data_IF_050648193894
#
_entry.id   IF_050648193894
#
_cell.length_a   1.000
_cell.length_b   1.000
_cell.length_c   1.000
_cell.angle_alpha   90.00
_cell.angle_beta   90.00
_cell.angle_gamma   90.00
#
_symmetry.space_group_name_H-M   'P 1'
#
loop_
_entity.id
_entity.type
_entity.pdbx_description
1 polymer ?
#
# COMPACT_ATOMS: atom_id res chain seq x y z
N UNK A 1 11.62 8.64 24.68
CA UNK A 1 11.01 8.07 23.01
C UNK A 1 9.26 8.29 23.18
N UNK A 2 8.86 9.33 22.76
CA UNK A 2 7.09 9.72 23.08
C UNK A 2 6.30 8.77 21.72
N UNK A 3 6.80 8.26 20.74
CA UNK A 3 6.55 7.74 19.33
C UNK A 3 7.68 6.91 18.92
N UNK A 4 7.54 5.61 18.25
CA UNK A 4 7.93 4.72 17.60
C UNK A 4 7.05 4.33 16.17
N UNK A 5 8.01 4.32 15.10
CA UNK A 5 7.43 3.29 13.85
C UNK A 5 8.16 2.17 13.68
N UNK A 6 7.25 1.32 13.54
CA UNK A 6 7.90 -0.17 13.69
C UNK A 6 8.37 -0.34 11.95
N UNK A 7 7.86 0.00 11.00
CA UNK A 7 8.03 0.18 9.39
C UNK A 7 7.51 1.60 8.90
N UNK A 8 8.25 2.48 7.96
CA UNK A 8 8.06 3.39 6.57
C UNK A 8 7.42 2.75 5.10
N UNK A 9 6.45 3.21 5.30
CA UNK A 9 6.49 2.78 3.73
C UNK A 9 6.86 1.44 3.05
N UNK A 10 5.85 1.13 3.59
CA UNK A 10 6.13 -0.65 3.17
C UNK A 10 5.92 -1.30 1.79
N UNK A 11 4.65 -0.19 0.98
CA UNK A 11 4.65 -0.50 -0.23
C UNK A 11 5.92 -0.03 -1.02
N UNK A 12 6.37 1.03 -0.72
CA UNK A 12 8.19 1.11 -1.32
C UNK A 12 9.31 0.25 -1.12
N UNK A 13 8.67 -0.26 -0.08
CA UNK A 13 9.92 -1.30 0.57
C UNK A 13 9.37 -3.11 -0.27
N UNK A 14 8.26 -2.79 -1.11
CA UNK A 14 8.12 -3.94 -1.74
C UNK A 14 7.73 -3.64 -2.97
N UNK A 15 6.84 -3.03 -3.09
CA UNK A 15 6.37 -2.95 -4.60
C UNK A 15 7.57 -1.92 -5.62
N UNK A 16 7.86 -1.04 -5.02
CA UNK A 16 8.96 -0.17 -6.05
C UNK A 16 10.41 -0.94 -5.85
N UNK A 17 10.61 -2.08 -5.33
CA UNK A 17 11.91 -2.70 -5.01
C UNK A 17 11.99 -3.85 -5.86
N UNK A 18 10.42 -4.65 -5.91
CA UNK A 18 10.12 -5.88 -6.61
C UNK A 18 9.67 -6.26 -7.54
N UNK A 19 8.46 -5.54 -8.09
CA UNK A 19 8.10 -4.94 -8.38
C UNK A 19 8.44 -4.44 -9.77
N UNK A 20 8.44 -2.95 -9.69
CA UNK A 20 8.65 -2.05 -10.32
C UNK A 20 10.47 -1.98 -10.91
N UNK A 21 10.90 -2.38 -10.19
CA UNK A 21 12.22 -2.34 -9.97
C UNK A 21 13.16 -1.52 -9.92
N UNK A 22 12.28 -0.07 -9.38
CA UNK A 22 13.05 1.43 -9.58
C UNK A 22 13.59 1.61 -8.14
N UNK A 23 13.65 0.47 -7.08
CA UNK A 23 14.31 0.74 -5.63
C UNK A 23 15.64 -0.55 -5.63
N UNK A 24 16.16 -0.92 -5.12
CA UNK A 24 17.26 -1.87 -4.47
C UNK A 24 16.25 -2.84 -3.98
N UNK A 25 16.23 -4.80 -4.50
CA UNK A 25 17.01 -5.17 -5.37
C UNK A 25 17.03 -5.14 -6.60
N UNK A 26 16.21 -3.75 -7.52
CA UNK A 26 15.73 -4.30 -8.98
C UNK A 26 14.90 -4.71 -9.26
N UNK A 27 14.38 -5.96 -8.55
CA UNK A 27 13.51 -7.16 -9.74
C UNK A 27 12.23 -6.30 -9.86
N UNK A 28 11.75 -7.11 -11.23
CA UNK A 28 10.50 -7.04 -11.74
C UNK A 28 9.88 -8.36 -11.46
N UNK A 29 9.44 -9.09 -10.51
CA UNK A 29 8.66 -10.15 -10.24
C UNK A 29 7.64 -9.94 -9.88
N UNK A 30 6.24 -10.37 -9.62
CA UNK A 30 5.30 -10.39 -9.33
C UNK A 30 5.21 -11.40 -7.80
N UNK A 31 5.79 -12.44 -8.17
CA UNK A 31 5.88 -13.24 -7.07
C UNK A 31 6.89 -12.92 -5.54
N UNK A 32 7.92 -12.25 -5.89
CA UNK A 32 8.81 -11.60 -5.54
C UNK A 32 8.33 -10.46 -4.76
N UNK A 33 7.64 -9.31 -5.65
CA UNK A 33 6.72 -8.49 -4.59
C UNK A 33 5.56 -8.68 -3.75
N UNK A 34 4.97 -10.00 -3.85
CA UNK A 34 3.87 -10.66 -3.34
C UNK A 34 3.83 -10.73 -2.30
N UNK A 35 5.26 -11.77 -1.86
CA UNK A 35 5.77 -12.20 -0.88
C UNK A 35 6.74 -11.03 -0.10
N UNK A 36 7.21 -9.89 -0.74
CA UNK A 36 8.12 -9.01 -0.16
C UNK A 36 6.60 -8.09 0.73
N UNK A 37 5.50 -7.83 0.18
CA UNK A 37 4.46 -7.12 0.43
C UNK A 37 3.93 -8.07 2.04
N UNK A 38 3.49 -9.05 1.90
CA UNK A 38 3.52 -10.19 2.76
C UNK A 38 4.58 -9.61 3.94
N UNK A 39 5.58 -10.04 4.06
CA UNK A 39 6.74 -10.16 4.89
C UNK A 39 7.30 -8.88 5.53
N UNK A 40 6.85 -7.67 4.61
CA UNK A 40 6.98 -6.61 5.57
C UNK A 40 5.91 -5.98 6.62
N UNK A 41 4.95 -6.83 6.28
CA UNK A 41 3.87 -6.63 7.15
C UNK A 41 3.85 -7.93 8.27
N UNK A 42 4.23 -8.78 7.58
CA UNK A 42 4.33 -9.48 8.98
C UNK A 42 5.26 -9.08 10.40
N UNK A 43 6.68 -8.51 9.71
CA UNK A 43 7.70 -7.98 9.94
C UNK A 43 7.46 -6.93 10.91
N UNK A 44 6.06 -5.79 10.83
CA UNK A 44 5.59 -4.59 11.18
C UNK A 44 5.20 -5.74 12.77
N UNK A 45 3.88 -6.98 12.28
CA UNK A 45 3.65 -7.43 13.64
C UNK A 45 5.03 -8.08 14.36
N UNK A 46 5.52 -8.76 14.19
CA UNK A 46 7.20 -9.17 14.95
C UNK A 46 7.80 -7.94 15.55
N UNK A 47 7.51 -6.31 15.15
CA UNK A 47 8.42 -5.42 15.79
C UNK A 47 7.58 -5.03 16.72
N UNK A 48 5.96 -5.45 16.66
CA UNK A 48 5.15 -5.09 18.11
C UNK A 48 5.51 -6.03 18.93
N UNK A 49 5.58 -7.48 18.42
CA UNK A 49 5.36 -7.76 19.51
C UNK A 49 6.21 -7.60 20.87
N UNK A 50 7.65 -7.85 19.92
CA UNK A 50 8.82 -7.50 20.29
C UNK A 50 9.10 -6.02 21.20
N UNK A 51 8.72 -5.13 20.64
CA UNK A 51 8.91 -4.09 21.74
C UNK A 51 7.75 -3.48 22.64
N UNK A 52 6.29 -4.34 22.67
CA UNK A 52 5.15 -3.83 23.47
C UNK A 52 6.10 -4.38 25.05
N UNK A 53 6.64 -5.21 24.90
CA UNK A 53 7.39 -5.72 26.27
C UNK A 53 8.79 -4.78 26.96
N UNK A 54 9.48 -4.31 25.75
CA UNK A 54 10.44 -3.39 26.26
C UNK A 54 10.47 -2.08 26.48
N UNK A 55 9.16 -1.19 25.25
CA UNK A 55 9.13 0.52 25.66
C UNK A 55 7.51 0.39 26.12
N UNK A 56 7.88 1.67 26.68
CA UNK A 56 6.49 2.53 27.06
C UNK A 56 5.93 3.57 25.93
N UNK A 57 6.84 3.66 24.52
CA UNK A 57 6.42 4.84 23.65
C UNK A 57 5.14 3.97 23.23
N UNK A 58 4.51 5.05 22.38
CA UNK A 58 3.32 5.01 21.43
C UNK A 58 4.05 3.64 20.41
N UNK A 59 3.29 2.64 20.10
CA UNK A 59 3.66 2.20 18.70
C UNK A 59 2.86 2.38 17.45
N UNK A 60 3.91 2.46 16.36
CA UNK A 60 2.85 2.64 15.18
C UNK A 60 3.43 2.39 13.67
N UNK A 61 2.74 3.09 12.52
CA UNK A 61 3.25 2.42 11.10
C UNK A 61 3.43 3.53 10.64
N UNK A 62 3.63 3.64 9.50
CA UNK A 62 3.75 5.22 8.06
C UNK A 62 3.27 4.31 7.21
N UNK A 63 2.35 4.60 6.63
CA UNK A 63 1.78 4.55 5.01
C UNK A 63 1.83 5.64 4.14
N UNK A 64 2.87 5.10 2.99
CA UNK A 64 2.41 5.92 1.96
C UNK A 64 0.87 6.01 0.71
N UNK A 65 0.35 6.59 1.43
CA UNK A 65 -0.72 6.67 0.39
C UNK A 65 -0.83 7.70 -0.46
N UNK A 66 -1.48 7.08 -1.28
CA UNK A 66 -2.00 7.58 -2.64
C UNK A 66 -3.63 8.14 -2.95
N UNK A 67 -4.41 9.03 -3.62
CA UNK A 67 -5.18 9.56 -4.20
C UNK A 67 -5.51 9.07 -5.46
N UNK A 68 -6.04 7.74 -5.65
CA UNK A 68 -6.60 6.92 -6.92
C UNK A 68 -7.13 7.92 -7.75
N UNK A 69 -7.60 7.95 -9.16
CA UNK A 69 -8.16 8.82 -9.86
C UNK A 69 -8.59 7.69 -11.16
N UNK A 70 -9.97 7.38 -12.04
CA UNK A 70 -9.57 7.10 -12.76
C UNK A 70 -9.42 7.74 -13.96
N UNK A 71 -9.08 8.03 -15.33
CA UNK A 71 -8.85 8.74 -16.39
C UNK A 71 -9.74 8.85 -16.75
N UNK A 72 -10.99 7.80 -16.94
CA UNK A 72 -12.57 7.97 -17.46
C UNK A 72 -13.65 7.07 -16.97
N UNK A 73 -15.11 7.32 -17.50
CA UNK A 73 -15.89 6.87 -16.53
C UNK A 73 -16.07 5.76 -17.41
N UNK A 74 -15.44 4.94 -18.08
CA UNK A 74 -15.02 4.01 -18.15
C UNK A 74 -15.29 2.86 -17.53
N UNK A 75 -15.76 1.83 -17.25
CA UNK A 75 -15.65 0.70 -16.40
C UNK A 75 -14.29 -0.19 -16.31
N UNK A 76 -13.71 0.20 -17.75
CA UNK A 76 -12.46 -0.48 -17.79
C UNK A 76 -11.06 0.63 -16.76
N UNK A 77 -11.29 1.51 -16.62
CA UNK A 77 -10.43 2.93 -15.72
C UNK A 77 -11.00 2.63 -14.66
N UNK A 78 -12.23 2.45 -14.47
CA UNK A 78 -12.60 2.19 -12.80
C UNK A 78 -11.92 0.85 -12.08
N UNK A 79 -12.16 0.21 -12.69
CA UNK A 79 -11.57 -1.43 -12.24
C UNK A 79 -9.73 -0.83 -11.99
N UNK A 80 -9.34 -0.41 -13.07
CA UNK A 80 -7.66 -0.04 -13.59
C UNK A 80 -7.57 0.99 -11.69
N UNK A 81 -8.44 1.87 -11.63
CA UNK A 81 -8.39 2.60 -10.27
C UNK A 81 -8.43 1.74 -8.77
N UNK A 82 -9.67 0.92 -8.88
CA UNK A 82 -10.02 -0.01 -7.52
C UNK A 82 -8.37 -1.14 -7.94
N UNK A 83 -7.89 -1.57 -8.97
CA UNK A 83 -6.23 -2.41 -8.54
C UNK A 83 -5.41 -2.04 -8.22
N UNK A 84 -5.40 -0.44 -8.41
CA UNK A 84 -3.97 0.41 -7.90
C UNK A 84 -4.34 0.68 -6.75
N UNK A 85 -5.80 1.21 -6.71
CA UNK A 85 -5.88 1.60 -5.26
C UNK A 85 -5.88 -0.08 -3.92
N UNK A 86 -6.35 -1.17 -4.17
CA UNK A 86 -5.72 -2.47 -3.91
C UNK A 86 -4.65 -2.52 -3.58
N UNK A 87 -3.53 -2.48 -4.74
CA UNK A 87 -2.73 -2.81 -4.07
C UNK A 87 -1.62 -1.53 -3.64
N UNK A 88 -1.97 -0.55 -3.42
CA UNK A 88 -1.09 0.95 -2.92
C UNK A 88 -1.71 1.39 -1.30
N UNK A 89 -3.24 1.11 -1.47
CA UNK A 89 -3.59 1.17 0.16
C UNK A 89 -4.36 0.19 0.45
N UNK A 90 -5.05 -0.35 0.01
CA UNK A 90 -6.28 -1.39 0.68
C UNK A 90 -5.49 -2.41 0.62
N UNK A 91 -4.01 -2.70 0.24
CA UNK A 91 -3.13 -3.87 0.96
C UNK A 91 -2.61 -3.51 2.01
N UNK A 92 -2.70 -2.61 2.59
CA UNK A 92 -1.87 -2.63 4.24
C UNK A 92 -2.55 -2.29 4.91
N UNK A 93 -3.62 -1.67 4.21
CA UNK A 93 -4.97 -0.90 5.51
C UNK A 93 -5.68 -2.08 5.89
N UNK A 94 -6.17 -2.72 5.28
CA UNK A 94 -6.97 -3.96 5.18
C UNK A 94 -6.00 -5.13 6.26
N UNK A 95 -4.97 -5.08 5.94
CA UNK A 95 -4.00 -6.46 6.25
C UNK A 95 -3.99 -5.54 7.98
N UNK A 96 -3.36 -4.63 7.85
CA UNK A 96 -3.35 -3.88 9.59
C UNK A 96 -4.72 -4.12 10.80
N UNK A 97 -5.89 -3.32 9.90
CA UNK A 97 -7.12 -2.48 10.76
C UNK A 97 -8.00 -3.97 10.38
N UNK A 98 -7.77 -5.24 9.62
CA UNK A 98 -8.99 -5.79 9.28
C UNK A 98 -8.49 -7.42 9.04
N UNK A 99 -7.24 -7.47 9.45
CA UNK A 99 -6.82 -9.19 9.71
C UNK A 99 -6.86 -9.73 8.28
N UNK A 100 -7.20 -9.04 7.51
CA UNK A 100 -7.47 -9.28 5.85
C UNK A 100 -6.73 -8.53 4.73
N UNK A 101 -6.27 -10.04 3.53
CA UNK A 101 -6.16 -8.64 2.42
C UNK A 101 -7.14 -8.66 1.42
N UNK A 102 -8.01 -7.49 0.50
CA UNK A 102 -8.52 -7.21 0.11
C UNK A 102 -8.81 -8.20 -1.20
N UNK A 103 -9.86 -8.75 -0.89
CA UNK A 103 -10.43 -9.70 -1.73
C UNK A 103 -10.14 -9.81 -3.77
N UNK A 104 -10.56 -8.71 -3.94
CA UNK A 104 -10.23 -8.35 -5.36
C UNK A 104 -9.11 -8.06 -6.17
N UNK A 105 -7.89 -8.18 -4.48
CA UNK A 105 -6.49 -8.16 -5.30
C UNK A 105 -5.88 -9.00 -4.80
N UNK A 106 -6.58 -10.16 -3.71
CA UNK A 106 -5.29 -11.35 -3.01
C UNK A 106 -5.97 -12.42 -4.73
N UNK A 107 -6.95 -12.85 -4.75
CA UNK A 107 -7.41 -13.31 -5.75
C UNK A 107 -6.65 -13.68 -7.18
N UNK A 108 -5.73 -12.53 -7.36
CA UNK A 108 -4.64 -12.25 -8.41
C UNK A 108 -3.70 -12.67 -7.95
N UNK A 109 -3.01 -12.52 -6.55
CA UNK A 109 -1.96 -12.97 -6.23
C UNK A 109 -1.65 -13.51 -5.12
N UNK A 110 -2.55 -14.76 -4.81
CA UNK A 110 -3.11 -15.92 -4.56
C UNK A 110 -1.94 -16.74 -4.36
N UNK A 111 -1.73 -17.07 -5.66
CA UNK A 111 -0.50 -18.34 -6.45
C UNK A 111 1.10 -17.99 -5.43
N UNK A 112 1.08 -16.52 -5.86
CA UNK A 112 2.43 -16.10 -5.40
C UNK A 112 2.53 -16.29 -3.59
N UNK A 113 1.41 -16.23 -2.66
CA UNK A 113 1.79 -15.80 -1.50
C UNK A 113 2.70 -16.77 -0.59
N UNK A 114 2.79 -16.56 0.37
CA UNK A 114 3.57 -17.64 1.32
C UNK A 114 2.71 -18.75 1.47
N UNK A 115 2.73 -20.02 1.88
CA UNK A 115 2.08 -20.55 2.50
C UNK A 115 1.51 -20.36 3.63
N UNK A 116 0.36 -20.76 4.13
CA UNK A 116 -0.45 -20.63 5.22
C UNK A 116 -0.24 -19.07 5.73
N UNK A 117 -0.04 -18.08 5.09
CA UNK A 117 -0.26 -16.50 4.70
C UNK A 117 -1.37 -15.97 5.70
N UNK A 118 -2.00 -16.74 5.91
CA UNK A 118 -3.70 -16.64 6.77
C UNK A 118 -3.20 -16.41 8.16
N UNK A 119 -2.11 -17.66 8.57
CA UNK A 119 -2.12 -17.82 10.08
C UNK A 119 -1.20 -16.58 10.79
N UNK A 120 -0.58 -15.95 9.29
CA UNK A 120 0.18 -14.63 10.16
C UNK A 120 -0.50 -13.74 10.39
N UNK A 121 -1.69 -13.33 9.80
CA UNK A 121 -2.85 -12.23 9.73
C UNK A 121 -3.04 -11.92 11.48
N UNK A 122 -3.48 -12.23 12.33
CA UNK A 122 -3.30 -12.17 13.54
C UNK A 122 -1.96 -11.18 14.13
N UNK A 123 -1.34 -11.27 13.76
CA UNK A 123 0.35 -11.12 14.01
C UNK A 123 -0.06 -9.65 13.44
N UNK A 124 0.07 -10.00 12.24
CA UNK A 124 0.50 -8.38 11.73
C UNK A 124 -1.13 -7.25 11.72
N UNK A 125 -2.27 -7.88 12.75
CA UNK A 125 -3.00 -6.94 13.02
C UNK A 125 -3.46 -6.67 14.32
N UNK A 126 -1.89 -6.97 14.89
CA UNK A 126 -2.06 -6.17 16.36
C UNK A 126 -1.60 -4.99 16.56
N UNK A 127 -2.24 -4.75 17.65
CA UNK A 127 -3.02 -3.28 17.96
C UNK A 127 -1.76 -2.47 17.76
N UNK A 128 -2.05 -1.10 17.31
CA UNK A 128 -1.25 0.06 17.34
C UNK A 128 -1.54 1.28 17.50
N UNK A 129 -1.00 2.37 18.27
CA UNK A 129 -1.18 3.31 19.40
C UNK A 129 -1.82 4.45 18.04
N UNK A 130 -1.00 4.30 17.26
CA UNK A 130 -0.99 5.44 15.58
C UNK A 130 -1.03 5.41 14.78
N UNK A 131 -1.40 5.16 13.25
CA UNK A 131 -0.54 5.51 12.12
C UNK A 131 -0.24 7.19 11.98
N UNK A 132 1.00 6.90 10.65
CA UNK A 132 1.51 8.06 10.09
C UNK A 132 1.40 8.11 8.56
N UNK A 133 0.55 8.87 7.94
CA UNK A 133 0.55 9.13 6.50
C UNK A 133 1.17 9.91 6.06
N UNK A 134 2.28 9.24 5.03
CA UNK A 134 3.04 10.12 3.64
C UNK A 134 2.02 10.46 2.75
N UNK A 135 2.03 11.27 2.00
CA UNK A 135 0.86 11.81 1.21
C UNK A 135 1.97 12.78 0.13
N UNK A 136 2.18 12.06 -0.97
CA UNK A 136 2.57 13.38 -2.44
C UNK A 136 1.83 14.05 -3.00
N UNK A 137 1.26 12.93 -3.58
CA UNK A 137 0.49 13.53 -5.02
C UNK A 137 -1.28 12.06 -5.19
N UNK A 138 -1.86 12.76 -6.29
CA UNK A 138 -2.69 11.59 -6.97
C UNK A 138 -2.25 10.61 -8.28
N UNK A 139 -2.62 9.80 -8.36
CA UNK A 139 -2.29 8.93 -9.08
C UNK A 139 -3.31 8.83 -9.76
N UNK A 140 -3.16 8.80 -11.56
CA UNK A 140 -4.90 9.31 -12.21
C UNK A 140 -4.03 7.71 -13.68
N UNK A 141 -5.27 6.71 -13.21
CA UNK A 141 -5.01 5.59 -14.25
C UNK A 141 -5.63 4.83 -15.15
N UNK A 142 -5.52 4.70 -16.44
CA UNK A 142 -6.54 4.17 -17.18
C UNK A 142 -6.09 2.27 -17.10
N UNK A 143 -6.94 1.82 -17.86
CA UNK A 143 -6.45 0.40 -18.42
C UNK A 143 -5.80 0.57 -19.37
N UNK A 144 -5.01 -0.52 -19.04
CA UNK A 144 -3.39 -0.85 -20.34
C UNK A 144 -3.57 -2.14 -20.82
N UNK A 145 -4.70 -2.62 -21.39
CA UNK A 145 -4.88 -4.79 -21.88
C UNK A 145 -3.75 -4.88 -22.71
N UNK A 146 -2.45 -4.24 -22.87
CA UNK A 146 -1.23 -4.71 -23.75
C UNK A 146 -0.33 -4.80 -22.24
N UNK A 147 -0.53 -4.52 -21.05
CA UNK A 147 0.26 -4.91 -20.20
C UNK A 147 -0.01 -5.63 -19.55
N UNK A 148 0.97 -6.68 -18.62
CA UNK A 148 0.74 -7.70 -17.56
C UNK A 148 -0.12 -7.51 -16.40
N UNK A 149 -0.76 -7.98 -15.85
CA UNK A 149 -1.12 -7.55 -14.54
C UNK A 149 -0.41 -6.61 -13.77
N UNK A 150 -0.70 -5.69 -12.84
CA UNK A 150 -2.23 -5.29 -12.92
C UNK A 150 -3.03 -4.64 -14.32
N UNK A 151 -2.29 -4.81 -15.63
CA UNK A 151 -2.89 -4.15 -16.47
C UNK A 151 -3.21 -2.25 -16.10
N UNK A 152 -1.86 -1.51 -15.75
CA UNK A 152 -2.87 -0.28 -15.76
C UNK A 152 -1.29 0.94 -16.05
N UNK A 153 -2.16 2.06 -16.76
CA UNK A 153 -0.82 2.79 -17.24
C UNK A 153 -1.68 4.44 -16.27
N UNK A 154 -0.12 4.79 -15.79
CA UNK A 154 -0.51 6.40 -15.30
C UNK A 154 -1.03 7.36 -16.17
N UNK A 155 -1.95 8.45 -16.15
CA UNK A 155 -2.16 9.35 -17.05
C UNK A 155 -1.72 10.52 -16.58
N UNK A 156 -0.64 11.34 -17.33
CA UNK A 156 -0.82 12.64 -16.83
C UNK A 156 -2.22 13.75 -16.89
N UNK A 157 -2.15 14.19 -15.67
CA UNK A 157 -3.46 14.85 -15.21
C UNK A 157 -3.20 16.47 -15.02
N UNK A 158 -3.92 17.30 -15.15
CA UNK A 158 -4.01 18.95 -15.59
C UNK A 158 -3.15 19.79 -15.09
N UNK A 159 -2.84 19.19 -13.66
CA UNK A 159 -2.70 20.42 -12.36
C UNK A 159 -0.62 20.58 -12.70
N UNK A 160 -0.53 21.45 -12.05
CA UNK A 160 0.91 21.84 -11.54
C UNK A 160 1.50 21.03 -11.27
N UNK A 161 2.70 20.63 -11.02
CA UNK A 161 4.11 19.45 -10.91
C UNK A 161 5.18 20.17 -10.13
N UNK A 162 5.82 19.32 -9.14
CA UNK A 162 6.69 19.55 -8.78
C UNK A 162 7.69 19.26 -9.64
N UNK A 163 9.37 19.16 -9.38
CA UNK A 163 10.15 19.08 -10.05
C UNK A 163 10.48 17.50 -9.99
N UNK A 164 9.57 16.99 -9.35
CA UNK A 164 9.97 15.05 -9.01
C UNK A 164 8.63 14.86 -10.49
N UNK A 165 7.97 15.38 -11.07
CA UNK A 165 6.78 15.30 -12.07
C UNK A 165 5.77 14.91 -11.28
N UNK A 166 5.51 15.52 -9.39
CA UNK A 166 4.45 15.17 -9.08
C UNK A 166 3.31 16.42 -9.29
N UNK A 167 1.82 15.82 -9.37
CA UNK A 167 0.71 16.85 -9.34
C UNK A 167 0.40 17.82 -7.72
N UNK A 168 0.68 18.77 -8.03
CA UNK A 168 0.23 19.36 -6.07
C UNK A 168 -1.17 19.48 -5.97
N UNK A 169 -1.42 18.29 -5.48
CA UNK A 169 -3.30 17.90 -5.13
C UNK A 169 -3.33 17.64 -3.76
N UNK A 170 -3.33 19.18 -3.29
CA UNK A 170 -3.44 18.97 -1.87
C UNK A 170 -5.23 18.81 -1.11
N UNK A 171 -6.13 18.27 -1.72
CA UNK A 171 -7.44 17.43 -1.47
C UNK A 171 -6.79 15.94 -1.28
N UNK A 172 -6.45 15.30 -1.85
CA UNK A 172 -6.01 14.39 -1.31
C UNK A 172 -5.49 13.54 -0.65
N UNK A 173 -4.78 14.60 0.32
CA UNK A 173 -4.38 14.46 1.43
C UNK A 173 -5.70 14.46 2.72
N UNK A 174 -6.53 15.39 2.17
CA UNK A 174 -7.90 15.39 3.11
C UNK A 174 -8.64 13.92 3.06
N UNK A 175 -8.89 13.46 1.79
CA UNK A 175 -9.56 12.67 1.26
C UNK A 175 -9.23 11.55 1.85
N UNK A 176 -7.88 11.25 2.16
CA UNK A 176 -6.83 10.17 3.01
C UNK A 176 -7.24 10.23 4.31
N UNK A 177 -7.22 11.40 4.79
CA UNK A 177 -7.33 11.17 6.49
C UNK A 177 -8.78 11.09 6.54
N UNK A 178 -10.17 11.42 5.70
CA UNK A 178 -10.94 11.36 5.97
C UNK A 178 -11.73 9.39 5.82
N UNK A 179 -10.53 8.93 4.62
CA UNK A 179 -11.35 7.90 4.27
C UNK A 179 -10.29 6.78 5.53
N UNK A 180 -9.30 6.63 5.83
CA UNK A 180 -9.18 5.93 6.82
C UNK A 180 -9.82 6.12 7.96
N UNK A 181 -9.77 7.30 8.94
CA UNK A 181 -10.74 8.02 10.29
C UNK A 181 -12.21 7.15 9.59
N UNK A 182 -13.08 6.94 8.62
CA UNK A 182 -14.12 6.59 8.07
C UNK A 182 -13.88 5.23 8.19
N UNK A 183 -13.28 4.09 7.50
CA UNK A 183 -13.57 2.60 6.83
C UNK A 183 -12.53 2.12 7.84
N UNK A 184 -11.58 2.58 8.93
CA UNK A 184 -10.41 1.96 9.51
C UNK A 184 -10.14 2.18 11.04
#
# INVERSE_FOLDING_TARGET
MDAVATINEPWCVAWLSYFLGHHAPGLRDIRAAARAMHHVLLAHGLSIDAMRSLVTSNIGIVLNLTEVQQASNSQSDVSAKDRLDGIHNRWFLDAIFKAAYPDDILKDLIQFMPENFEDDMTLISSSIDWIGINYYTRTIVAEDSNESWPSIKEVKGPLERTQMGWEIYPDGLKNSLVRVSRDY
#
